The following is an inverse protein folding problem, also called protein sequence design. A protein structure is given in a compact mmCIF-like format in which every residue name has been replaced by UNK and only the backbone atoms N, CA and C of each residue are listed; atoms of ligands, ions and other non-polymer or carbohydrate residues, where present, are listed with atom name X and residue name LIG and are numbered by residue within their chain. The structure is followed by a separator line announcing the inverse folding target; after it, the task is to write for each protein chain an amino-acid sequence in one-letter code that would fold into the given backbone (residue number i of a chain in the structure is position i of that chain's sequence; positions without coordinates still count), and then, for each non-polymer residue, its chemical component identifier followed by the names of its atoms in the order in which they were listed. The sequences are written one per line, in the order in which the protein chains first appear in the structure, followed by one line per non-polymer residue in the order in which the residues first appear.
data_IF_691808161145
#
_entry.id   IF_691808161145
#
_cell.length_a   1.000
_cell.length_b   1.000
_cell.length_c   1.000
_cell.angle_alpha   90.00
_cell.angle_beta   90.00
_cell.angle_gamma   90.00
#
_symmetry.space_group_name_H-M   'P 1'
#
loop_
_entity.id
_entity.type
_entity.pdbx_description
1 polymer ?
#
# COMPACT_ATOMS: atom_id res chain seq x y z
N UNK A 1 27.49 4.79 -2.43
CA UNK A 1 26.60 5.31 -3.46
C UNK A 1 26.53 4.14 -4.56
N UNK A 2 24.95 3.72 -4.39
CA UNK A 2 24.89 3.07 -5.10
C UNK A 2 24.43 3.50 -6.61
N UNK A 3 24.98 3.15 -7.81
CA UNK A 3 24.91 3.32 -9.16
C UNK A 3 23.89 1.81 -9.93
N UNK A 4 22.71 2.02 -10.17
CA UNK A 4 22.30 1.74 -11.24
C UNK A 4 22.72 1.90 -12.51
N UNK A 5 23.07 0.85 -13.62
CA UNK A 5 23.07 0.73 -14.60
C UNK A 5 21.97 1.15 -15.66
N UNK A 6 22.77 1.89 -16.54
CA UNK A 6 21.72 2.65 -17.72
C UNK A 6 20.49 1.45 -17.78
N UNK A 7 19.36 1.59 -18.06
CA UNK A 7 18.53 0.54 -18.88
C UNK A 7 18.88 -0.03 -20.15
N UNK A 8 18.95 0.36 -21.04
CA UNK A 8 20.09 0.13 -22.34
C UNK A 8 21.38 -1.17 -22.13
N UNK A 9 22.16 -0.61 -20.94
CA UNK A 9 23.23 -1.51 -20.26
C UNK A 9 22.08 -3.04 -19.49
N UNK A 10 21.18 -3.03 -19.20
CA UNK A 10 20.54 -3.92 -18.44
C UNK A 10 19.83 -4.83 -19.58
N UNK A 11 19.16 -3.69 -20.54
CA UNK A 11 18.07 -5.01 -21.43
C UNK A 11 19.73 -5.45 -22.19
N UNK A 12 20.18 -5.08 -22.70
CA UNK A 12 21.59 -5.75 -23.51
C UNK A 12 22.61 -6.66 -22.60
N UNK A 13 22.49 -6.77 -20.85
CA UNK A 13 22.94 -7.80 -20.58
C UNK A 13 21.68 -8.61 -19.79
N UNK A 14 20.79 -8.62 -20.12
CA UNK A 14 19.69 -9.88 -20.11
C UNK A 14 19.31 -10.50 -21.64
N UNK A 15 19.19 -9.94 -22.56
CA UNK A 15 19.78 -10.32 -23.97
C UNK A 15 20.17 -11.37 -24.16
N UNK A 16 22.07 -10.77 -24.02
CA UNK A 16 23.09 -11.81 -23.82
C UNK A 16 23.37 -12.89 -23.01
N UNK A 17 22.62 -12.41 -21.72
CA UNK A 17 23.16 -13.57 -20.92
C UNK A 17 21.65 -13.46 -19.34
N UNK A 18 20.58 -14.10 -19.63
CA UNK A 18 19.90 -13.82 -18.77
C UNK A 18 20.17 -13.97 -16.87
N UNK A 19 21.25 -15.49 -17.18
CA UNK A 19 21.36 -15.65 -15.51
C UNK A 19 22.31 -14.36 -14.50
N UNK A 20 23.31 -13.82 -15.89
CA UNK A 20 24.29 -12.74 -15.66
C UNK A 20 23.11 -11.60 -14.84
N UNK A 21 21.91 -11.09 -15.78
CA UNK A 21 21.45 -10.51 -14.94
C UNK A 21 20.82 -10.31 -13.93
N UNK A 22 20.25 -11.64 -13.31
CA UNK A 22 19.52 -11.99 -12.11
C UNK A 22 20.36 -11.95 -11.34
N UNK A 23 21.97 -12.15 -11.37
CA UNK A 23 22.63 -12.01 -10.50
C UNK A 23 23.12 -10.90 -10.30
N UNK A 24 23.17 -10.10 -10.90
CA UNK A 24 23.32 -8.77 -10.62
C UNK A 24 22.02 -8.32 -10.25
N UNK A 25 21.26 -8.33 -10.80
CA UNK A 25 20.00 -7.89 -9.80
C UNK A 25 20.02 -8.49 -7.91
N UNK A 26 20.13 -9.54 -8.09
CA UNK A 26 20.54 -9.99 -6.50
C UNK A 26 21.29 -9.24 -5.59
N UNK A 27 22.67 -9.47 -6.08
CA UNK A 27 23.77 -8.50 -5.82
C UNK A 27 23.22 -7.04 -5.44
N UNK A 28 22.44 -6.55 -6.73
CA UNK A 28 22.23 -4.69 -6.45
C UNK A 28 21.66 -4.94 -5.09
N UNK A 29 20.45 -5.59 -4.82
CA UNK A 29 19.15 -5.83 -3.59
C UNK A 29 19.66 -5.83 -3.09
N UNK A 30 20.61 -7.25 -2.37
CA UNK A 30 21.44 -7.50 -1.12
C UNK A 30 22.61 -6.18 -0.74
N UNK A 31 23.04 -5.85 -2.00
CA UNK A 31 23.77 -4.42 -1.14
C UNK A 31 23.16 -3.25 -0.83
N UNK A 32 21.94 -3.19 -1.14
CA UNK A 32 20.96 -2.44 -0.72
C UNK A 32 20.47 -2.83 0.78
N UNK A 33 20.15 -4.09 1.20
CA UNK A 33 19.88 -4.91 1.99
C UNK A 33 20.45 -4.83 3.25
N UNK A 34 21.92 -4.82 3.22
CA UNK A 34 23.07 -4.78 3.90
C UNK A 34 23.59 -3.10 4.51
N UNK A 35 23.36 -2.31 3.17
CA UNK A 35 23.77 -0.94 3.52
C UNK A 35 22.43 -0.23 4.73
N UNK A 36 21.28 -1.24 4.85
CA UNK A 36 20.04 -0.38 5.59
C UNK A 36 20.81 -0.77 7.04
N UNK A 37 19.82 0.43 7.68
CA UNK A 37 19.52 0.16 9.68
C UNK A 37 18.98 -1.59 10.13
N UNK A 38 19.45 -1.45 10.94
CA UNK A 38 19.05 -3.41 11.67
C UNK A 38 17.75 -3.64 11.98
N UNK A 39 16.83 -2.33 12.39
CA UNK A 39 15.49 -2.27 12.23
C UNK A 39 14.64 -2.48 11.46
N UNK A 40 15.05 -2.01 9.91
CA UNK A 40 14.43 -2.17 9.09
C UNK A 40 14.80 -3.57 7.88
N UNK A 41 16.37 -3.43 8.22
CA UNK A 41 16.61 -4.89 7.36
C UNK A 41 16.14 -6.56 7.71
N UNK A 42 15.57 -7.15 8.47
CA UNK A 42 14.43 -8.14 8.22
C UNK A 42 12.79 -7.79 7.72
N UNK A 43 12.84 -6.85 7.79
CA UNK A 43 11.45 -6.46 7.16
C UNK A 43 11.28 -6.24 5.66
N UNK A 44 12.74 -5.80 5.61
CA UNK A 44 13.57 -6.02 3.91
C UNK A 44 13.53 -7.44 3.01
N UNK A 45 14.12 -8.10 4.05
CA UNK A 45 14.70 -9.63 3.89
C UNK A 45 12.73 -10.49 3.64
N UNK A 46 12.30 -9.94 4.46
CA UNK A 46 11.26 -10.87 4.27
C UNK A 46 10.05 -10.42 3.30
N UNK A 47 10.38 -8.77 2.83
CA UNK A 47 9.78 -8.48 1.57
C UNK A 47 10.29 -9.03 0.47
N UNK A 48 11.81 -9.04 0.15
CA UNK A 48 11.94 -9.54 -1.19
C UNK A 48 12.32 -10.68 -1.20
N UNK A 49 11.79 -11.74 -0.15
CA UNK A 49 11.08 -13.24 -0.35
C UNK A 49 10.04 -13.32 -0.72
N UNK A 50 9.19 -12.49 -0.54
CA UNK A 50 7.48 -11.96 -0.96
C UNK A 50 7.50 -11.81 -2.43
N UNK A 51 8.24 -10.68 -2.90
CA UNK A 51 8.59 -10.46 -3.83
C UNK A 51 9.26 -11.65 -5.14
N UNK A 52 10.28 -12.23 -4.32
CA UNK A 52 10.77 -13.35 -5.35
C UNK A 52 9.29 -14.50 -5.52
N UNK A 53 8.76 -14.99 -4.78
CA UNK A 53 7.81 -15.83 -4.67
C UNK A 53 6.78 -15.55 -5.95
N UNK A 54 6.10 -14.16 -6.06
CA UNK A 54 5.24 -13.96 -6.38
C UNK A 54 5.89 -14.02 -8.08
N UNK A 55 7.24 -13.69 -8.38
CA UNK A 55 7.96 -13.97 -9.34
C UNK A 55 7.70 -15.36 -9.94
N UNK A 56 8.46 -16.01 -8.89
CA UNK A 56 8.34 -17.88 -9.39
C UNK A 56 6.94 -18.21 -9.86
N UNK A 57 5.68 -18.06 -8.79
CA UNK A 57 4.55 -18.05 -9.12
C UNK A 57 4.25 -17.86 -10.62
N UNK A 58 4.67 -16.68 -10.83
CA UNK A 58 4.10 -16.15 -12.17
C UNK A 58 4.27 -16.83 -13.58
N UNK A 59 3.45 -16.94 -14.25
CA UNK A 59 3.28 -17.74 -15.57
C UNK A 59 3.80 -17.15 -16.52
N UNK A 60 4.43 -16.08 -16.74
CA UNK A 60 5.23 -15.16 -18.16
C UNK A 60 5.81 -13.75 -16.97
N UNK A 61 6.50 -13.04 -17.25
CA UNK A 61 7.39 -11.73 -16.80
C UNK A 61 5.99 -10.66 -16.45
N UNK A 62 5.42 -10.45 -17.73
CA UNK A 62 3.92 -9.66 -17.52
C UNK A 62 3.51 -10.10 -16.39
N UNK A 63 2.68 -10.87 -16.20
CA UNK A 63 2.28 -11.32 -14.93
C UNK A 63 2.80 -10.99 -14.02
N UNK A 64 4.25 -11.09 -13.71
CA UNK A 64 4.75 -11.07 -12.58
C UNK A 64 4.85 -9.04 -12.65
N UNK A 65 4.97 -8.60 -13.32
CA UNK A 65 4.79 -7.11 -12.96
C UNK A 65 3.38 -6.78 -12.37
N UNK A 66 2.36 -7.11 -13.46
CA UNK A 66 0.90 -7.07 -12.88
C UNK A 66 1.04 -7.74 -11.02
N UNK A 67 1.02 -8.39 -10.75
CA UNK A 67 1.24 -9.15 -9.72
C UNK A 67 2.04 -8.20 -8.35
N UNK A 68 3.34 -7.64 -9.32
CA UNK A 68 4.25 -7.12 -7.69
C UNK A 68 3.34 -5.72 -8.15
N UNK A 69 2.84 -4.79 -9.09
CA UNK A 69 2.38 -3.74 -9.19
C UNK A 69 1.32 -3.49 -8.19
N UNK A 70 0.09 -4.95 -8.27
CA UNK A 70 -1.30 -5.25 -7.72
C UNK A 70 -0.34 -4.90 -5.87
N UNK A 71 0.58 -5.80 -5.54
CA UNK A 71 1.29 -5.85 -4.25
C UNK A 71 1.82 -4.59 -3.60
N UNK A 72 2.29 -3.28 -4.28
CA UNK A 72 2.61 -1.99 -3.95
C UNK A 72 1.59 -1.38 -3.63
N UNK A 73 0.22 -1.05 -4.62
CA UNK A 73 -0.76 -0.41 -4.72
C UNK A 73 -1.55 -1.34 -3.47
N UNK A 74 -1.49 -2.51 -3.07
CA UNK A 74 -2.29 -2.73 -1.69
C UNK A 74 -1.56 -2.39 -0.06
N UNK A 75 -0.46 -2.34 -0.61
CA UNK A 75 0.44 -1.67 0.70
C UNK A 75 -0.07 -0.04 0.87
N UNK A 76 0.24 0.30 -0.40
CA UNK A 76 0.06 1.49 -0.38
C UNK A 76 -1.64 1.78 0.20
N UNK A 77 -2.55 1.28 0.10
CA UNK A 77 -3.93 1.18 0.14
C UNK A 77 -4.01 1.07 1.87
N UNK A 78 -3.35 0.47 1.98
CA UNK A 78 -3.55 -0.29 3.84
C UNK A 78 -2.99 0.92 4.37
N UNK A 79 -2.03 1.59 4.28
CA UNK A 79 -0.95 2.47 4.55
C UNK A 79 -1.81 4.08 4.47
N UNK A 80 -2.71 4.30 3.49
CA UNK A 80 -3.77 5.36 3.09
C UNK A 80 -4.52 5.16 4.27
N UNK A 81 -5.72 4.01 4.70
CA UNK A 81 -6.80 3.74 5.49
C UNK A 81 -6.29 3.92 6.93
N UNK A 82 -4.89 3.51 6.84
CA UNK A 82 -4.49 3.79 8.13
C UNK A 82 -4.36 5.10 8.88
N UNK A 83 -3.82 5.85 7.69
CA UNK A 83 -3.58 7.50 7.91
C UNK A 83 -5.18 8.01 8.52
N UNK A 84 -6.09 7.59 7.47
CA UNK A 84 -7.18 7.76 7.49
C UNK A 84 -8.05 7.64 8.82
N UNK A 85 -7.89 5.87 9.57
CA UNK A 85 -8.28 6.22 10.51
C UNK A 85 -7.96 6.85 11.71
N UNK A 86 -6.35 7.07 12.13
CA UNK A 86 -5.75 8.14 12.62
C UNK A 86 -6.28 9.48 12.66
N UNK A 87 -6.69 10.46 11.32
CA UNK A 87 -7.33 11.40 11.42
C UNK A 87 -8.64 11.20 11.87
N UNK A 88 -9.36 10.69 12.16
CA UNK A 88 -10.61 10.48 12.38
C UNK A 88 -10.54 10.16 13.83
N UNK A 89 -9.60 9.44 14.67
CA UNK A 89 -9.94 9.39 16.00
C UNK A 89 -8.94 11.27 16.66
N UNK A 90 -8.34 11.45 15.88
CA UNK A 90 -8.05 12.91 16.21
C UNK A 90 -8.69 13.76 16.17
N UNK A 91 -9.53 13.43 15.33
CA UNK A 91 -10.78 14.86 14.93
C UNK A 91 -12.15 14.61 16.09
N UNK A 92 -12.38 13.53 16.75
CA UNK A 92 -13.06 12.97 17.73
C UNK A 92 -12.68 13.39 19.34
N UNK A 93 -11.06 13.49 19.38
CA UNK A 93 -10.28 13.72 20.45
C UNK A 93 -10.58 15.10 20.93
N UNK A 94 -10.87 15.63 19.73
CA UNK A 94 -10.66 17.34 20.00
C UNK A 94 -12.45 17.71 20.49
N UNK A 95 -13.26 16.51 20.48
CA UNK A 95 -14.78 16.81 20.49
C UNK A 95 -14.70 16.59 22.26
N UNK A 96 -13.98 15.77 22.83
CA UNK A 96 -14.01 15.02 24.51
C UNK A 96 -13.13 16.11 25.25
N UNK A 97 -12.49 17.54 24.67
CA UNK A 97 -11.82 18.43 25.75
C UNK A 97 -12.70 19.43 25.98
N UNK A 98 -14.21 19.38 26.01
CA UNK A 98 -14.49 20.96 26.23
C UNK A 98 -15.88 19.95 27.49
N UNK A 99 -15.34 20.56 28.44
CA UNK A 99 -16.35 20.86 29.92
C UNK A 99 -17.27 22.04 29.60
N UNK A 100 -18.46 22.10 28.75
CA UNK A 100 -19.41 22.93 29.64
C UNK A 100 -20.90 22.75 28.58
N UNK A 101 -21.73 22.13 29.63
CA UNK A 101 -23.03 22.32 29.32
C UNK A 101 -23.97 22.44 27.93
N UNK A 102 -24.02 21.57 27.69
CA UNK A 102 -25.30 22.09 26.55
C UNK A 102 -26.35 21.29 27.07
N UNK A 103 -27.15 22.54 28.14
CA UNK A 103 -28.45 22.07 28.25
C UNK A 103 -29.48 21.63 27.39
N UNK A 104 -30.45 21.12 27.59
CA UNK A 104 -31.37 20.37 26.41
C UNK A 104 -32.03 21.71 25.76
N UNK A 105 -32.86 21.50 25.13
CA UNK A 105 -34.71 21.62 24.80
C UNK A 105 -35.01 20.41 24.18
N UNK A 106 -36.04 19.75 25.81
CA UNK A 106 -37.10 19.10 25.42
C UNK A 106 -37.77 19.43 23.88
N UNK A 107 -38.19 18.76 22.72
CA UNK A 107 -39.56 18.89 22.06
C UNK A 107 -39.91 18.09 21.51
N UNK A 108 -41.07 17.13 21.79
CA UNK A 108 -41.79 16.14 21.70
C UNK A 108 -42.73 16.12 20.50
N UNK A 109 -42.50 15.06 19.79
CA UNK A 109 -43.29 14.68 18.47
C UNK A 109 -43.92 15.23 17.63
N UNK A 110 -43.60 14.58 16.10
CA UNK A 110 -44.32 14.23 15.23
C UNK A 110 -44.23 13.18 14.10
N UNK A 111 -44.95 12.44 13.97
CA UNK A 111 -44.72 11.37 13.18
C UNK A 111 -44.22 11.61 11.59
N UNK A 112 -43.84 10.81 11.32
CA UNK A 112 -42.86 10.73 9.77
C UNK A 112 -44.14 10.14 8.95
N UNK A 113 -44.81 11.34 7.51
CA UNK A 113 -45.56 10.89 6.79
C UNK A 113 -45.12 10.36 5.93
N UNK A 114 -45.56 9.11 5.59
CA UNK A 114 -45.28 8.46 4.29
C UNK A 114 -45.65 9.00 3.18
N UNK A 115 -44.29 9.48 1.98
CA UNK A 115 -44.58 9.70 0.97
C UNK A 115 -45.21 8.25 -0.29
N UNK A 116 -46.23 8.99 -0.42
CA UNK A 116 -46.62 7.35 -1.97
C UNK A 116 -45.98 7.91 -3.11
N UNK A 117 -45.25 6.75 -3.69
CA UNK A 117 -44.87 7.41 -5.11
C UNK A 117 -45.62 7.36 -6.42
N UNK A 118 -46.32 7.61 -6.33
CA UNK A 118 -47.44 7.32 -7.69
C UNK A 118 -46.37 7.04 -9.18
N UNK A 119 -46.79 6.08 -9.42
CA UNK A 119 -46.19 5.20 -10.99
C UNK A 119 -47.20 5.95 -11.90
N UNK A 120 -47.22 6.75 -13.10
CA UNK A 120 -47.60 6.79 -13.96
C UNK A 120 -47.37 6.15 -14.71
N UNK A 121 -47.83 5.28 -15.90
CA UNK A 121 -47.99 4.36 -16.88
C UNK A 121 -47.37 5.48 -18.42
#
# INVERSE_FOLDING_TARGET
MYILPSFDHLKDLNIADPDAFEILRNELINNYIESTSTQRKQRLIGLQFQINSRRDLSTNPMHSCIALSKMMHETFWDMRCSLEAISEITADSFFLTSPTTFSAPTEEKASAEVLELKQQN
#
